data_IF_081208201764
#
_entry.id   IF_081208201764
#
_cell.length_a   1.000
_cell.length_b   1.000
_cell.length_c   1.000
_cell.angle_alpha   90.00
_cell.angle_beta   90.00
_cell.angle_gamma   90.00
#
_symmetry.space_group_name_H-M   'P 1'
#
loop_
_entity.id
_entity.type
_entity.pdbx_description
1 polymer ?
#
# COMPACT_ATOMS: atom_id res chain seq x y z
N UNK A 1 28.96 -2.07 17.81
CA UNK A 1 27.08 -2.42 18.08
C UNK A 1 26.24 -1.05 18.05
N UNK A 2 25.42 -1.11 17.66
CA UNK A 2 23.92 -0.57 17.60
C UNK A 2 24.04 0.11 19.10
N UNK A 3 23.87 1.32 19.09
CA UNK A 3 23.16 1.86 20.72
C UNK A 3 22.02 2.71 20.86
N UNK A 4 20.92 2.97 20.99
CA UNK A 4 20.09 3.76 21.25
C UNK A 4 20.31 5.26 20.99
N UNK A 5 19.94 6.25 21.07
CA UNK A 5 20.54 7.77 21.15
C UNK A 5 19.25 8.29 21.36
N UNK A 6 18.62 8.72 20.44
CA UNK A 6 16.47 9.47 20.86
C UNK A 6 15.26 8.42 20.26
N UNK A 7 14.42 8.70 20.66
CA UNK A 7 13.04 8.52 20.40
C UNK A 7 12.63 9.73 19.80
N UNK A 8 11.63 9.41 18.31
CA UNK A 8 11.20 10.46 17.94
C UNK A 8 9.71 10.21 18.25
N UNK A 9 8.60 11.06 19.09
CA UNK A 9 6.83 10.53 19.11
C UNK A 9 6.61 11.97 17.53
N UNK A 10 6.14 10.39 16.98
CA UNK A 10 5.48 10.76 15.63
C UNK A 10 3.72 9.90 15.60
N UNK A 11 3.41 10.33 14.12
CA UNK A 11 1.86 10.04 13.94
C UNK A 11 1.56 8.41 14.73
N UNK A 12 0.29 8.17 14.24
CA UNK A 12 -0.27 6.44 14.90
C UNK A 12 -0.22 5.87 13.95
N UNK A 13 0.73 4.67 14.55
CA UNK A 13 1.02 3.51 13.58
C UNK A 13 2.01 3.56 12.34
N UNK A 14 3.22 3.92 12.96
CA UNK A 14 4.28 4.37 11.95
C UNK A 14 5.09 2.97 11.32
N UNK A 15 4.89 2.60 10.11
CA UNK A 15 4.89 1.24 9.44
C UNK A 15 6.21 1.36 8.30
N UNK A 16 6.70 2.72 7.91
CA UNK A 16 7.67 2.70 6.99
C UNK A 16 8.34 4.00 7.36
N UNK A 17 9.84 3.93 6.78
CA UNK A 17 10.68 5.40 7.20
C UNK A 17 11.43 5.43 6.03
N UNK A 18 11.62 6.78 5.18
CA UNK A 18 13.15 6.57 3.92
C UNK A 18 13.87 7.97 4.74
N UNK A 19 14.92 7.93 4.81
CA UNK A 19 16.03 9.22 4.44
C UNK A 19 15.53 9.64 3.26
N UNK A 20 15.15 11.08 3.27
CA UNK A 20 15.91 11.93 2.32
C UNK A 20 17.27 12.44 1.99
N UNK A 21 18.27 12.66 2.99
CA UNK A 21 19.32 12.79 3.08
C UNK A 21 19.59 12.71 4.68
N UNK A 22 21.07 12.88 5.37
CA UNK A 22 21.13 12.66 6.51
C UNK A 22 21.04 13.51 7.67
N UNK A 23 20.06 14.19 6.91
CA UNK A 23 19.57 15.01 8.07
C UNK A 23 17.98 15.27 8.55
N UNK A 24 17.21 14.28 7.23
CA UNK A 24 15.77 14.33 7.30
C UNK A 24 15.41 13.21 6.57
N UNK A 25 14.53 12.53 7.99
CA UNK A 25 13.67 11.42 7.78
C UNK A 25 12.21 11.17 7.66
N UNK A 26 11.75 10.95 7.01
CA UNK A 26 9.76 11.15 6.56
C UNK A 26 9.61 9.73 7.16
N UNK A 27 8.27 9.72 7.83
CA UNK A 27 8.00 8.59 9.26
C UNK A 27 6.40 8.16 8.25
N UNK A 28 5.88 7.27 7.47
CA UNK A 28 4.37 6.81 7.69
C UNK A 28 4.06 6.32 8.56
N UNK A 29 2.49 7.39 8.91
CA UNK A 29 1.77 6.76 9.51
C UNK A 29 0.97 6.49 9.32
N UNK A 30 0.74 5.25 9.66
CA UNK A 30 -1.21 4.59 8.90
C UNK A 30 -2.04 4.68 9.55
N UNK A 31 -2.20 4.99 10.67
CA UNK A 31 -3.54 5.00 11.32
C UNK A 31 -3.95 6.53 11.33
N UNK A 32 -3.14 7.81 11.25
CA UNK A 32 -3.13 8.96 11.52
C UNK A 32 -3.06 9.70 9.48
N UNK A 33 -3.36 8.82 8.75
CA UNK A 33 -3.31 8.97 7.37
C UNK A 33 -2.57 10.00 7.22
N UNK A 34 -0.84 10.25 7.45
CA UNK A 34 0.30 11.14 8.17
C UNK A 34 1.50 11.00 7.37
N UNK A 35 2.03 11.48 7.12
CA UNK A 35 3.84 11.48 6.85
C UNK A 35 4.32 12.81 7.96
N UNK A 36 5.44 11.98 9.28
CA UNK A 36 5.62 12.73 9.84
C UNK A 36 7.52 13.26 9.47
N UNK A 37 7.70 14.19 9.16
CA UNK A 37 9.03 14.74 8.63
C UNK A 37 9.69 15.17 9.72
N UNK A 38 10.70 14.40 9.95
CA UNK A 38 11.49 14.47 11.15
C UNK A 38 13.29 15.32 10.74
N UNK A 39 13.52 16.29 11.45
CA UNK A 39 14.43 16.92 11.43
C UNK A 39 15.81 15.82 12.13
N UNK A 40 16.32 15.53 11.73
CA UNK A 40 17.76 14.92 12.04
C UNK A 40 18.93 15.41 12.43
N UNK A 41 18.99 16.83 11.99
CA UNK A 41 19.81 17.44 12.16
C UNK A 41 20.26 18.01 13.58
N UNK A 42 19.28 18.48 13.81
CA UNK A 42 18.71 18.80 15.58
C UNK A 42 19.31 18.34 16.46
N UNK A 43 19.75 18.81 17.80
CA UNK A 43 20.69 18.15 18.85
C UNK A 43 19.47 17.17 19.47
N UNK A 44 18.56 17.69 18.87
CA UNK A 44 17.31 16.42 19.94
C UNK A 44 16.28 16.12 18.58
N UNK A 45 16.41 15.11 17.74
CA UNK A 45 15.19 14.92 16.37
C UNK A 45 14.10 14.94 17.43
N UNK A 46 13.37 15.95 16.19
CA UNK A 46 11.68 15.72 16.45
C UNK A 46 11.09 16.13 15.05
N UNK A 47 9.77 15.97 15.42
CA UNK A 47 9.02 16.14 14.35
C UNK A 47 9.12 17.95 13.69
N UNK A 48 9.82 18.27 12.59
CA UNK A 48 9.27 19.48 12.09
C UNK A 48 8.29 19.97 11.19
N UNK A 49 7.76 18.87 10.68
CA UNK A 49 6.49 18.72 9.86
C UNK A 49 5.61 17.92 9.79
N UNK A 50 4.33 17.45 9.56
CA UNK A 50 3.19 16.77 9.05
C UNK A 50 2.43 16.94 8.25
N UNK A 51 2.66 15.80 7.43
CA UNK A 51 1.36 16.27 5.87
C UNK A 51 0.46 15.31 6.23
N UNK A 52 -0.44 15.74 5.11
CA UNK A 52 -1.76 14.59 5.47
C UNK A 52 -1.51 14.49 4.07
N UNK A 53 -1.93 12.86 3.83
CA UNK A 53 -1.95 12.21 3.11
C UNK A 53 -3.25 11.48 2.76
N UNK A 54 -3.10 10.25 1.63
CA UNK A 54 -4.63 9.33 1.72
C UNK A 54 -4.56 8.47 2.78
N UNK A 55 -5.18 7.87 2.75
CA UNK A 55 -5.87 6.60 3.42
C UNK A 55 -4.93 5.42 4.02
N UNK A 56 -4.92 5.13 4.85
CA UNK A 56 -3.97 4.00 5.01
C UNK A 56 -2.36 4.12 4.89
N UNK A 57 -1.72 5.06 4.40
CA UNK A 57 -0.49 5.15 3.93
C UNK A 57 0.64 4.02 4.11
N UNK A 58 1.44 3.06 3.62
CA UNK A 58 1.60 2.15 3.44
C UNK A 58 3.31 2.08 3.82
N UNK A 59 3.46 3.23 2.44
CA UNK A 59 5.57 2.58 2.40
C UNK A 59 5.56 4.69 1.16
N UNK A 60 6.77 4.61 1.91
CA UNK A 60 7.67 5.62 1.06
C UNK A 60 8.73 5.26 0.22
N UNK A 61 9.14 6.28 -0.64
CA UNK A 61 10.28 6.10 -1.41
C UNK A 61 10.86 8.10 -1.78
N UNK A 62 11.95 7.79 -2.23
CA UNK A 62 12.63 8.98 -2.79
C UNK A 62 13.19 8.57 -3.93
N UNK A 63 12.63 9.46 -4.83
CA UNK A 63 13.23 9.11 -5.95
C UNK A 63 13.83 10.65 -6.76
N UNK A 64 14.24 10.57 -7.94
CA UNK A 64 14.34 11.82 -9.25
C UNK A 64 16.00 12.28 -8.79
N UNK A 65 16.12 13.41 -9.59
CA UNK A 65 17.88 13.73 -9.02
C UNK A 65 17.59 13.87 -7.73
N UNK A 66 18.81 13.82 -6.76
CA UNK A 66 18.91 14.19 -5.52
C UNK A 66 18.17 13.70 -4.69
N UNK A 67 16.98 12.72 -4.52
CA UNK A 67 16.17 12.80 -4.13
C UNK A 67 14.97 13.73 -3.98
N UNK A 68 14.62 14.21 -5.46
CA UNK A 68 13.48 15.49 -5.25
C UNK A 68 12.40 15.14 -4.99
N UNK A 69 12.11 14.08 -4.87
CA UNK A 69 10.72 13.60 -4.93
C UNK A 69 10.61 12.60 -4.33
N UNK A 70 9.10 12.21 -3.40
CA UNK A 70 8.59 11.88 -2.11
C UNK A 70 7.85 10.95 -2.74
N UNK A 71 7.57 10.00 -2.62
CA UNK A 71 6.58 8.90 -3.58
C UNK A 71 6.12 7.94 -1.97
N UNK A 72 4.46 8.52 -2.11
CA UNK A 72 3.66 7.82 -0.50
C UNK A 72 2.83 6.57 -1.75
N UNK A 73 2.57 5.81 -1.03
CA UNK A 73 1.80 4.75 -1.17
C UNK A 73 0.42 4.87 -0.28
N UNK A 74 -0.28 4.86 -0.81
CA UNK A 74 -1.85 4.93 0.04
C UNK A 74 -2.70 4.06 -0.22
N UNK A 75 -3.63 3.47 0.69
CA UNK A 75 -4.78 2.59 0.19
C UNK A 75 -6.27 2.92 -0.48
N UNK A 76 -6.72 4.23 0.12
CA UNK A 76 -7.30 5.28 -0.84
C UNK A 76 -7.05 6.84 -1.03
N UNK A 77 -7.92 7.47 -1.46
CA UNK A 77 -7.45 8.84 -1.34
C UNK A 77 -7.81 9.29 0.00
N UNK A 78 -8.82 9.11 0.48
CA UNK A 78 -9.30 9.01 2.11
C UNK A 78 -10.22 10.63 2.48
N UNK A 79 -10.41 10.86 3.36
CA UNK A 79 -10.62 12.08 3.87
C UNK A 79 -9.71 12.94 3.64
N UNK A 80 -8.54 13.24 3.04
CA UNK A 80 -7.94 13.97 2.70
C UNK A 80 -7.52 14.55 1.18
N UNK A 81 -8.63 14.19 0.62
CA UNK A 81 -8.58 13.86 -0.60
C UNK A 81 -9.39 15.47 -1.52
N UNK A 82 -9.37 16.07 -1.84
CA UNK A 82 -10.10 16.71 -2.67
C UNK A 82 -11.40 16.03 -3.63
N UNK A 83 -11.19 14.99 -3.69
CA UNK A 83 -11.92 14.26 -4.56
C UNK A 83 -12.75 12.80 -3.91
N UNK A 84 -14.29 13.71 -3.51
CA UNK A 84 -15.48 12.83 -2.59
C UNK A 84 -15.94 11.89 -3.91
N UNK A 85 -15.21 11.15 -4.93
CA UNK A 85 -15.92 10.35 -5.77
C UNK A 85 -15.82 8.97 -5.73
N UNK A 86 -14.88 8.49 -4.86
CA UNK A 86 -14.29 7.42 -4.15
C UNK A 86 -15.21 6.32 -3.42
N UNK A 87 -15.44 6.74 -2.15
CA UNK A 87 -16.60 6.55 -1.63
C UNK A 87 -18.11 6.15 -2.29
N UNK A 88 -17.97 6.79 -2.83
CA UNK A 88 -19.52 6.63 -3.69
C UNK A 88 -19.83 5.79 -4.74
N UNK A 89 -18.81 5.19 -5.43
CA UNK A 89 -18.45 4.62 -6.35
C UNK A 89 -18.30 3.32 -5.84
N UNK A 90 -19.53 2.42 -5.89
CA UNK A 90 -19.56 0.91 -5.58
C UNK A 90 -18.35 0.02 -6.30
N UNK A 91 -17.33 -0.57 -6.32
CA UNK A 91 -16.64 -1.53 -6.62
C UNK A 91 -15.18 -0.52 -7.21
N UNK A 92 -15.36 0.33 -6.87
CA UNK A 92 -13.96 1.25 -7.66
C UNK A 92 -12.67 1.22 -6.87
N UNK A 93 -12.07 0.26 -6.38
CA UNK A 93 -10.98 0.49 -4.83
C UNK A 93 -9.45 0.86 -6.57
N UNK A 94 -9.65 1.90 -5.25
CA UNK A 94 -7.90 2.76 -6.11
C UNK A 94 -6.98 2.71 -5.05
N UNK A 95 -5.67 2.49 -5.47
CA UNK A 95 -4.62 2.42 -5.02
C UNK A 95 -3.70 3.64 -5.31
N UNK A 96 -3.41 4.70 -4.40
CA UNK A 96 -2.78 6.00 -5.11
C UNK A 96 -1.32 5.84 -4.86
N UNK A 97 -0.58 6.86 -5.55
CA UNK A 97 0.70 7.17 -5.07
C UNK A 97 0.78 8.73 -5.00
N UNK A 98 0.51 8.93 -3.75
CA UNK A 98 0.90 10.37 -3.81
C UNK A 98 2.59 11.36 -3.57
N UNK A 99 2.57 11.90 -4.77
CA UNK A 99 3.45 12.90 -5.24
C UNK A 99 4.01 14.12 -4.31
N UNK A 100 5.24 14.31 -3.43
CA UNK A 100 5.19 15.08 -2.95
C UNK A 100 6.82 16.06 -3.71
N UNK A 101 7.45 16.95 -3.30
CA UNK A 101 8.48 17.80 -3.60
C UNK A 101 9.31 17.61 -2.21
N UNK A 102 10.33 17.18 -2.55
CA UNK A 102 11.04 16.29 -1.66
C UNK A 102 11.69 17.54 -0.43
N UNK A 103 11.99 18.91 -1.51
CA UNK A 103 12.83 20.06 -0.58
C UNK A 103 11.66 21.48 0.38
N UNK A 104 10.12 21.06 -0.82
CA UNK A 104 9.27 21.98 0.07
C UNK A 104 7.85 21.45 0.06
N UNK A 105 7.83 20.10 0.72
CA UNK A 105 6.38 19.49 0.88
C UNK A 105 5.45 20.05 1.36
N UNK A 106 4.27 20.88 0.69
CA UNK A 106 3.27 21.43 1.40
C UNK A 106 1.85 20.85 0.85
N UNK A 107 1.95 20.47 -0.50
CA UNK A 107 1.00 19.72 -1.01
C UNK A 107 1.41 18.55 -2.13
N UNK A 108 0.49 17.51 -2.31
CA UNK A 108 1.28 16.70 -3.38
C UNK A 108 1.15 17.47 -5.09
N UNK A 109 2.23 17.34 -5.24
CA UNK A 109 2.47 17.88 -6.78
C UNK A 109 1.47 17.30 -7.81
N UNK A 110 1.53 15.78 -7.60
CA UNK A 110 0.45 15.07 -8.42
C UNK A 110 0.09 13.55 -7.13
N UNK A 111 -1.20 12.87 -7.60
CA UNK A 111 -1.92 11.82 -7.36
C UNK A 111 -1.66 10.96 -8.39
N UNK A 112 -1.09 9.94 -8.62
CA UNK A 112 -1.28 8.41 -9.58
C UNK A 112 -2.10 7.80 -9.06
N UNK A 113 -3.24 7.43 -9.72
CA UNK A 113 -4.22 6.70 -9.67
C UNK A 113 -3.86 5.31 -10.24
N UNK A 114 -3.88 4.10 -8.86
CA UNK A 114 -3.61 2.75 -9.61
C UNK A 114 -4.75 2.04 -9.71
N UNK A 115 -4.96 0.74 -10.76
CA UNK A 115 -6.20 0.17 -9.95
C UNK A 115 -5.60 -1.10 -9.44
N UNK A 116 -6.31 -1.31 -8.21
CA UNK A 116 -6.34 -2.44 -7.10
C UNK A 116 -6.28 -1.67 -6.03
N UNK A 117 -5.80 -2.72 -4.94
CA UNK A 117 -6.00 -2.06 -3.71
C UNK A 117 -5.13 -3.15 -2.57
N UNK A 118 -4.64 -2.26 -1.56
CA UNK A 118 -3.96 -1.62 -1.30
C UNK A 118 -2.18 -1.84 -2.43
N UNK A 119 -1.46 -0.63 -2.12
CA UNK A 119 0.02 -0.41 -2.24
C UNK A 119 0.64 -1.08 -1.30
N UNK A 120 1.03 -1.96 -1.16
CA UNK A 120 2.16 -2.51 -0.16
C UNK A 120 3.82 -2.41 -0.02
N UNK A 121 4.25 -1.74 -1.04
CA UNK A 121 5.36 -1.14 -0.71
C UNK A 121 6.27 -0.67 -2.77
N UNK A 122 7.09 -0.09 -2.27
CA UNK A 122 7.36 0.89 -3.33
C UNK A 122 8.65 0.37 -3.42
N UNK A 123 9.34 0.64 -4.59
CA UNK A 123 11.17 0.21 -4.73
C UNK A 123 11.42 0.99 -5.86
N UNK A 124 12.30 1.77 -5.49
CA UNK A 124 13.11 2.82 -6.66
C UNK A 124 14.18 2.16 -7.62
N UNK A 125 13.89 2.64 -8.96
CA UNK A 125 15.26 1.85 -9.75
C UNK A 125 16.43 2.09 -9.72
N UNK A 126 17.71 1.35 -9.83
CA UNK A 126 19.04 2.21 -9.14
C UNK A 126 19.77 3.23 -9.39
N UNK A 127 19.17 3.75 -10.76
CA UNK A 127 19.17 4.36 -10.99
C UNK A 127 18.53 6.18 -11.00
N UNK A 128 17.00 5.71 -9.60
CA UNK A 128 16.33 7.23 -9.49
C UNK A 128 15.49 7.55 -10.08
N UNK A 129 15.34 6.85 -11.23
CA UNK A 129 14.18 7.57 -12.39
C UNK A 129 13.43 6.89 -12.37
N UNK A 130 13.05 5.34 -12.07
CA UNK A 130 11.67 5.10 -12.19
C UNK A 130 11.19 4.49 -10.74
N UNK A 131 10.35 4.55 -10.12
CA UNK A 131 9.64 3.88 -8.45
C UNK A 131 8.42 2.82 -9.53
N UNK A 132 8.50 1.92 -8.78
CA UNK A 132 7.36 0.21 -8.85
C UNK A 132 6.66 0.87 -7.38
N UNK A 133 5.24 -0.02 -7.91
CA UNK A 133 4.67 0.14 -6.85
C UNK A 133 3.91 -1.40 -6.95
N UNK A 134 4.14 -2.09 -5.84
CA UNK A 134 3.24 -3.54 -5.72
C UNK A 134 2.08 -3.20 -5.13
N UNK A 135 0.88 -3.48 -5.83
CA UNK A 135 -0.38 -3.70 -5.63
C UNK A 135 -1.02 -5.37 -4.94
N UNK A 136 -1.67 -5.26 -4.05
CA UNK A 136 -1.95 -6.22 -3.12
C UNK A 136 -2.92 -6.69 -3.85
N UNK A 137 -3.95 -6.47 -4.25
CA UNK A 137 -5.30 -6.85 -4.89
C UNK A 137 -5.18 -6.00 -6.52
N UNK A 138 -4.54 -6.55 -7.44
CA UNK A 138 -4.45 -5.87 -8.95
C UNK A 138 -5.64 -6.15 -10.22
N UNK A 139 -6.34 -7.56 -9.48
CA UNK A 139 -7.34 -8.21 -10.44
C UNK A 139 -6.96 -8.58 -11.34
N UNK A 140 -5.55 -9.56 -11.02
CA UNK A 140 -4.53 -10.48 -12.18
C UNK A 140 -5.32 -11.79 -11.77
N UNK A 141 -6.48 -11.68 -11.75
CA UNK A 141 -7.28 -13.20 -11.95
C UNK A 141 -7.07 -14.30 -10.93
N UNK A 142 -6.36 -13.45 -9.69
CA UNK A 142 -6.27 -14.58 -8.60
C UNK A 142 -7.42 -13.94 -7.30
N UNK A 143 -7.44 -15.46 -6.54
CA UNK A 143 -8.32 -15.25 -5.30
C UNK A 143 -7.80 -16.27 -4.02
N UNK A 144 -8.21 -16.15 -2.98
CA UNK A 144 -7.95 -16.89 -1.92
C UNK A 144 -9.38 -18.20 -2.05
N UNK A 145 -9.16 -19.21 -2.05
CA UNK A 145 -10.08 -20.74 -2.02
C UNK A 145 -10.18 -20.72 -0.13
N UNK A 146 -11.27 -20.37 0.62
CA UNK A 146 -11.22 -20.70 1.76
C UNK A 146 -12.35 -21.57 2.22
N UNK A 147 -12.64 -22.39 2.85
CA UNK A 147 -13.72 -23.42 3.13
C UNK A 147 -14.53 -22.26 4.55
N UNK A 148 -14.10 -21.27 5.52
CA UNK A 148 -15.08 -20.65 5.90
C UNK A 148 -14.77 -19.50 5.98
N UNK A 149 -15.98 -18.92 5.14
CA UNK A 149 -16.81 -17.85 4.49
C UNK A 149 -16.61 -16.37 6.17
N UNK A 150 -17.00 -16.80 6.99
CA UNK A 150 -16.72 -15.80 8.51
C UNK A 150 -15.82 -15.30 8.61
N UNK A 151 -14.22 -16.10 8.26
CA UNK A 151 -13.12 -15.24 8.80
C UNK A 151 -13.06 -14.06 8.04
N UNK A 152 -12.68 -14.09 6.03
CA UNK A 152 -12.66 -13.50 5.45
C UNK A 152 -14.13 -12.29 5.09
N UNK A 153 -14.83 -12.16 5.84
CA UNK A 153 -16.24 -11.75 5.45
C UNK A 153 -16.77 -12.38 4.18
N UNK A 154 -17.80 -11.16 3.58
CA UNK A 154 -18.02 -11.67 1.76
C UNK A 154 -16.84 -11.31 1.32
N UNK A 155 -16.22 -12.24 0.29
CA UNK A 155 -15.29 -12.09 -0.94
C UNK A 155 -16.27 -11.00 -1.47
N UNK A 156 -16.07 -9.95 -2.14
CA UNK A 156 -17.14 -9.11 -2.70
C UNK A 156 -16.52 -9.83 -3.99
N UNK A 157 -17.80 -9.75 -4.83
CA UNK A 157 -18.53 -9.89 -6.36
C UNK A 157 -17.43 -8.75 -6.86
N UNK A 158 -17.25 -7.78 -6.68
CA UNK A 158 -16.39 -6.88 -7.18
C UNK A 158 -14.74 -7.16 -8.28
N UNK A 159 -13.90 -8.02 -7.57
CA UNK A 159 -13.26 -8.62 -8.36
C UNK A 159 -13.16 -9.65 -8.98
N UNK A 160 -14.29 -10.68 -9.76
CA UNK A 160 -14.60 -11.50 -10.28
C UNK A 160 -14.91 -12.73 -9.81
N UNK A 161 -15.38 -13.35 -10.08
CA UNK A 161 -16.15 -14.65 -9.50
C UNK A 161 -14.88 -15.54 -8.25
N UNK A 162 -15.80 -15.25 -7.53
CA UNK A 162 -14.77 -15.69 -6.44
C UNK A 162 -14.49 -17.43 -6.54
N UNK A 163 -13.58 -17.94 -6.22
CA UNK A 163 -12.65 -19.28 -6.01
C UNK A 163 -13.37 -20.04 -5.32
N UNK A 164 -13.58 -21.23 -5.76
CA UNK A 164 -14.83 -22.57 -5.29
C UNK A 164 -14.00 -22.56 -3.77
N UNK A 165 -15.00 -23.50 -3.04
CA UNK A 165 -14.62 -23.82 -1.51
C UNK A 165 -14.02 -25.23 -1.66
N UNK A 166 -14.45 -25.57 -2.90
CA UNK A 166 -13.79 -27.26 -3.26
C UNK A 166 -13.20 -27.86 -4.28
N UNK A 167 -12.43 -28.20 -4.57
CA UNK A 167 -11.96 -28.36 -5.87
C UNK A 167 -12.41 -29.52 -6.39
N UNK A 168 -12.45 -29.44 -7.91
CA UNK A 168 -13.05 -30.34 -9.03
C UNK A 168 -13.24 -32.00 -8.73
N UNK A 169 -12.67 -31.96 -7.55
CA UNK A 169 -12.88 -33.54 -6.77
C UNK A 169 -13.86 -33.53 -5.44
N UNK A 170 -14.22 -32.76 -5.09
CA UNK A 170 -15.31 -32.16 -3.74
C UNK A 170 -14.27 -31.81 -2.55
N UNK A 171 -13.05 -31.97 -2.78
CA UNK A 171 -11.72 -31.74 -1.55
C UNK A 171 -11.47 -30.35 -1.08
N UNK A 172 -12.48 -29.86 0.10
CA UNK A 172 -12.26 -28.53 0.28
C UNK A 172 -10.94 -27.85 0.80
N UNK A 173 -11.13 -26.82 0.41
CA UNK A 173 -9.98 -25.76 0.68
C UNK A 173 -9.68 -25.85 1.99
N UNK A 174 -8.19 -26.22 2.56
CA UNK A 174 -7.95 -25.70 4.29
C UNK A 174 -8.66 -24.45 4.98
N UNK A 175 -8.98 -24.22 5.67
CA UNK A 175 -9.18 -22.75 6.63
C UNK A 175 -8.24 -21.98 6.63
N UNK A 176 -7.06 -21.90 6.21
CA UNK A 176 -5.83 -21.22 6.31
C UNK A 176 -5.63 -20.56 4.33
N UNK A 177 -7.00 -21.42 3.61
CA UNK A 177 -7.12 -20.97 1.94
C UNK A 177 -6.02 -21.59 1.29
N UNK A 178 -6.47 -21.50 0.05
CA UNK A 178 -5.37 -21.82 -1.13
C UNK A 178 -5.27 -20.89 -1.95
N UNK A 179 -4.25 -19.92 -2.26
CA UNK A 179 -4.11 -19.33 -3.66
C UNK A 179 -4.14 -19.88 -5.00
N UNK A 180 -5.78 -19.48 -5.87
CA UNK A 180 -6.26 -20.29 -6.89
C UNK A 180 -6.14 -18.36 -8.23
N UNK A 181 -6.06 -18.98 -9.36
CA UNK A 181 -5.58 -18.13 -10.46
C UNK A 181 -6.96 -18.65 -11.39
N UNK A 182 -7.55 -17.76 -11.90
CA UNK A 182 -8.57 -17.91 -13.06
C UNK A 182 -7.39 -17.91 -14.39
N UNK A 183 -7.40 -18.99 -15.52
CA UNK A 183 -7.18 -19.50 -16.63
C UNK A 183 -8.03 -18.96 -17.87
N UNK A 184 -9.10 -18.40 -17.38
CA UNK A 184 -10.05 -17.86 -18.30
C UNK A 184 -10.88 -18.74 -18.46
N UNK A 185 -11.01 -20.09 -17.99
CA UNK A 185 -11.96 -21.21 -18.08
C UNK A 185 -12.32 -21.57 -16.91
N UNK A 186 -10.87 -21.89 -15.66
CA UNK A 186 -11.29 -22.36 -14.63
C UNK A 186 -9.94 -22.17 -13.72
N UNK A 187 -10.39 -22.09 -12.29
CA UNK A 187 -10.16 -21.55 -10.94
C UNK A 187 -8.17 -23.02 -11.33
N UNK A 188 -7.10 -22.45 -10.83
CA UNK A 188 -6.23 -23.41 -10.65
C UNK A 188 -5.27 -23.07 -9.49
N UNK A 189 -4.96 -23.97 -8.73
CA UNK A 189 -3.87 -23.60 -7.81
C UNK A 189 -2.22 -23.94 -8.57
N UNK A 190 -1.35 -23.75 -7.33
CA UNK A 190 0.02 -23.79 -8.15
C UNK A 190 0.40 -25.03 -8.30
N UNK A 191 -0.34 -25.86 -8.25
CA UNK A 191 0.00 -27.44 -8.30
C UNK A 191 -0.52 -27.76 -9.93
N UNK A 192 -1.89 -27.08 -9.97
CA UNK A 192 -2.49 -27.16 -11.27
C UNK A 192 -3.96 -27.75 -10.59
N UNK A 193 -4.31 -28.20 -9.73
CA UNK A 193 -5.51 -28.41 -9.31
C UNK A 193 -6.56 -27.54 -9.86
N UNK A 194 -7.47 -28.51 -9.99
CA UNK A 194 -8.86 -27.76 -10.37
C UNK A 194 -9.68 -27.44 -9.24
N UNK A 195 -10.27 -26.01 -9.11
CA UNK A 195 -11.23 -25.37 -8.36
C UNK A 195 -12.52 -25.49 -8.52
N UNK A 196 -13.03 -25.51 -9.69
CA UNK A 196 -13.82 -24.93 -10.22
C UNK A 196 -15.10 -25.92 -9.65
#
# INVERSE_FOLDING_TARGET
QPVHLHSVPVGLEPVALALRNDQEAWVVNTLSDSISIVDLAAPVPHVKRTLQVGDEPQDIVFAGPARSRAFVGTAHRGQNSPSELEPLTPGLERADVWVFDGANPTQPLNIVTLFGMPPRGLAVSPDGATVYAGIYKSGNQSTIAVHNYRLFGKLSTAYGKPGPKDDASGVRAPNTGVIVRYDGNRWRDYYGTNWS
#
